data_IF_308079178370
#
_entry.id   IF_308079178370
#
_cell.length_a   1.000
_cell.length_b   1.000
_cell.length_c   1.000
_cell.angle_alpha   90.00
_cell.angle_beta   90.00
_cell.angle_gamma   90.00
#
_symmetry.space_group_name_H-M   'P 1'
#
loop_
_entity.id
_entity.type
_entity.pdbx_description
1 polymer ?
#
# COMPACT_ATOMS: atom_id res chain seq x y z
N UNK A 1 7.51 -16.68 50.48
CA UNK A 1 6.40 -15.46 50.92
C UNK A 1 7.34 -14.75 49.58
N UNK A 2 6.94 -14.71 48.48
CA UNK A 2 5.91 -13.76 47.74
C UNK A 2 6.51 -12.15 48.34
N UNK A 3 6.73 -11.06 47.58
CA UNK A 3 6.27 -10.91 46.66
C UNK A 3 6.99 -9.80 45.48
N UNK A 4 7.27 -9.89 43.99
CA UNK A 4 7.09 -8.99 43.47
C UNK A 4 7.85 -7.62 43.15
N UNK A 5 8.91 -7.54 42.50
CA UNK A 5 9.11 -6.34 41.75
C UNK A 5 9.32 -6.86 40.62
N UNK A 6 8.69 -7.32 39.57
CA UNK A 6 8.28 -7.18 38.17
C UNK A 6 8.97 -5.98 37.36
N UNK A 7 10.34 -5.80 36.96
CA UNK A 7 11.25 -5.37 36.52
C UNK A 7 10.49 -4.33 35.27
N UNK A 8 10.17 -2.96 35.48
CA UNK A 8 9.74 -2.29 34.47
C UNK A 8 10.57 -2.01 33.33
N UNK A 9 10.83 -2.96 32.55
CA UNK A 9 12.38 -2.58 31.62
C UNK A 9 11.78 -3.11 30.52
N UNK A 10 10.07 -3.52 30.06
CA UNK A 10 10.29 -4.19 28.72
C UNK A 10 9.93 -3.32 27.58
N UNK A 11 9.37 -1.89 27.50
CA UNK A 11 8.99 -1.69 26.92
C UNK A 11 10.07 -0.52 26.04
N UNK A 12 11.23 -0.73 26.52
CA UNK A 12 12.15 -0.26 25.98
C UNK A 12 13.04 -0.98 25.07
N UNK A 13 12.90 -1.92 24.96
CA UNK A 13 14.02 -3.43 24.49
C UNK A 13 13.10 -3.93 23.90
N UNK A 14 11.60 -3.46 23.59
CA UNK A 14 10.63 -3.81 22.48
C UNK A 14 10.84 -2.96 21.72
N UNK A 15 10.81 -1.18 22.37
CA UNK A 15 11.03 -0.26 20.99
C UNK A 15 12.08 -0.35 20.52
N UNK A 16 12.84 -0.27 21.02
CA UNK A 16 14.47 -0.59 20.38
C UNK A 16 14.67 -1.58 19.11
N UNK A 17 14.15 -2.55 19.56
CA UNK A 17 14.55 -3.72 18.30
C UNK A 17 12.77 -3.46 17.04
N UNK A 18 11.65 -2.58 17.84
CA UNK A 18 10.53 -2.44 16.72
C UNK A 18 11.42 -1.31 15.38
N UNK A 19 12.71 -0.38 16.17
CA UNK A 19 12.53 0.67 15.83
C UNK A 19 13.23 0.57 13.92
N UNK A 20 14.21 -0.63 13.57
CA UNK A 20 14.57 -1.08 12.85
C UNK A 20 13.45 -1.75 11.89
N UNK A 21 12.28 -2.61 12.32
CA UNK A 21 11.48 -3.34 11.54
C UNK A 21 10.51 -2.05 11.09
N UNK A 22 10.55 -1.39 11.68
CA UNK A 22 9.38 0.29 11.13
C UNK A 22 9.69 0.61 9.87
N UNK A 23 11.06 1.13 9.62
CA UNK A 23 11.31 1.03 8.48
C UNK A 23 11.54 0.49 7.12
N UNK A 24 11.43 -0.83 7.06
CA UNK A 24 10.76 -1.70 6.24
C UNK A 24 9.64 -2.12 6.09
N UNK A 25 8.48 -1.60 7.16
CA UNK A 25 7.18 -1.68 7.24
C UNK A 25 6.31 -0.80 6.68
N UNK A 26 7.22 1.09 6.70
CA UNK A 26 6.46 1.90 6.33
C UNK A 26 6.53 2.10 5.26
N UNK A 27 7.83 1.29 4.58
CA UNK A 27 8.48 1.48 3.06
C UNK A 27 7.34 0.81 2.29
N UNK A 28 6.69 -0.53 2.83
CA UNK A 28 5.94 -1.68 2.64
C UNK A 28 4.15 -1.00 2.30
N UNK A 29 3.99 -0.40 3.44
CA UNK A 29 3.09 0.68 3.75
C UNK A 29 2.66 1.87 2.82
N UNK A 30 3.92 2.31 2.48
CA UNK A 30 3.86 3.56 1.64
C UNK A 30 3.20 2.75 0.13
N UNK A 31 4.04 1.35 -0.35
CA UNK A 31 3.83 1.13 -1.46
C UNK A 31 1.97 0.69 -1.58
N UNK A 32 1.43 0.82 -0.61
CA UNK A 32 -0.09 0.26 -0.55
C UNK A 32 -0.60 1.94 -0.57
N UNK A 33 -0.12 3.07 -0.51
CA UNK A 33 -0.71 4.03 -0.72
C UNK A 33 -0.20 4.88 -2.16
N UNK A 34 -0.79 3.98 -3.34
CA UNK A 34 -1.22 4.78 -4.63
C UNK A 34 -2.15 5.50 -4.58
N UNK A 35 -1.83 6.60 -5.84
CA UNK A 35 -2.73 8.07 -6.35
C UNK A 35 -4.31 6.93 -6.91
N UNK A 36 -3.82 5.76 -7.69
CA UNK A 36 -4.59 6.03 -8.53
C UNK A 36 -5.71 4.64 -7.50
N UNK A 37 -5.69 4.16 -6.79
CA UNK A 37 -6.53 3.28 -5.57
C UNK A 37 -7.04 4.87 -4.95
N UNK A 38 -6.38 5.62 -4.51
CA UNK A 38 -7.01 6.95 -3.87
C UNK A 38 -8.01 7.41 -4.87
N UNK A 39 -7.79 7.72 -5.91
CA UNK A 39 -8.77 8.41 -7.04
C UNK A 39 -9.96 7.18 -6.79
N UNK A 40 -9.69 5.88 -7.19
CA UNK A 40 -11.17 4.98 -7.18
C UNK A 40 -11.95 4.97 -5.97
N UNK A 41 -11.21 5.04 -4.78
CA UNK A 41 -11.92 4.98 -3.36
C UNK A 41 -12.41 6.00 -3.34
N UNK A 42 -12.01 7.49 -3.73
CA UNK A 42 -12.91 8.21 -3.53
C UNK A 42 -14.22 8.51 -4.30
N UNK A 43 -13.66 7.76 -5.79
CA UNK A 43 -14.79 8.08 -6.60
C UNK A 43 -16.24 6.96 -5.73
N UNK A 44 -15.43 5.69 -5.52
CA UNK A 44 -16.48 4.90 -5.24
C UNK A 44 -17.38 5.15 -4.16
N UNK A 45 -16.68 6.22 -3.01
CA UNK A 45 -17.23 6.97 -1.50
C UNK A 45 -18.09 7.78 -1.95
N UNK A 46 -17.72 8.52 -3.21
CA UNK A 46 -18.83 9.52 -3.81
C UNK A 46 -19.95 9.42 -4.08
N UNK A 47 -19.83 7.92 -4.63
CA UNK A 47 -21.40 7.30 -5.78
C UNK A 47 -21.89 6.64 -4.52
N UNK A 48 -21.55 5.68 -4.15
CA UNK A 48 -21.87 4.78 -3.20
C UNK A 48 -21.99 5.07 -1.74
N UNK A 49 -21.72 6.23 -1.08
CA UNK A 49 -21.39 6.57 0.77
C UNK A 49 -20.65 5.75 0.96
N UNK A 50 -21.17 5.28 2.42
CA UNK A 50 -20.70 4.62 3.14
C UNK A 50 -20.74 2.67 2.86
N UNK A 51 -21.60 2.25 2.09
CA UNK A 51 -21.83 1.03 1.86
C UNK A 51 -20.66 -0.01 1.33
N UNK A 52 -19.47 0.64 0.55
CA UNK A 52 -18.15 0.05 0.22
C UNK A 52 -17.08 -0.36 1.70
N UNK A 53 -17.61 0.72 2.34
CA UNK A 53 -16.71 0.80 3.98
C UNK A 53 -16.45 -0.29 4.52
N UNK A 54 -17.34 -1.03 4.95
CA UNK A 54 -17.45 -2.65 6.69
C UNK A 54 -16.47 -3.41 4.92
N UNK A 55 -17.16 -3.40 3.72
CA UNK A 55 -16.57 -4.77 2.97
C UNK A 55 -14.88 -4.46 2.80
N UNK A 56 -14.79 -2.79 2.45
CA UNK A 56 -13.00 -2.70 2.41
C UNK A 56 -12.47 -2.88 3.21
N UNK A 57 -12.71 -2.39 5.18
CA UNK A 57 -12.62 -3.27 6.06
C UNK A 57 -12.13 -4.03 6.10
N UNK A 58 -13.04 -4.95 5.92
CA UNK A 58 -12.73 -6.85 5.83
C UNK A 58 -11.59 -7.25 4.74
N UNK A 59 -11.87 -6.37 3.70
CA UNK A 59 -10.84 -6.96 2.92
C UNK A 59 -8.91 -6.38 3.03
N UNK A 60 -9.38 -4.85 3.88
CA UNK A 60 -7.65 -4.83 4.13
C UNK A 60 -7.07 -5.43 5.32
N UNK A 61 -7.91 -5.65 5.67
CA UNK A 61 -7.28 -7.36 7.16
C UNK A 61 -7.11 -8.31 6.52
N UNK A 62 -7.54 -8.83 5.25
CA UNK A 62 -7.10 -9.84 4.80
C UNK A 62 -5.97 -9.67 4.37
N UNK A 63 -5.72 -8.42 3.39
CA UNK A 63 -4.43 -8.39 3.01
C UNK A 63 -3.13 -7.88 3.91
N UNK A 64 -3.31 -7.10 5.11
CA UNK A 64 -2.20 -7.32 6.26
C UNK A 64 -1.88 -8.82 6.29
N UNK A 65 -3.08 -9.44 6.45
CA UNK A 65 -2.48 -10.95 7.00
C UNK A 65 -1.90 -12.11 6.10
N UNK A 66 -1.99 -11.54 4.83
CA UNK A 66 -1.26 -11.82 3.57
C UNK A 66 0.34 -11.78 3.44
N UNK A 67 0.25 -10.48 3.77
CA UNK A 67 1.58 -9.60 3.86
C UNK A 67 2.66 -9.91 5.16
N UNK A 68 1.56 -10.39 6.24
CA UNK A 68 2.34 -10.60 7.34
C UNK A 68 3.05 -12.00 7.27
N UNK A 69 1.94 -13.12 6.64
CA UNK A 69 2.49 -14.13 6.30
C UNK A 69 3.62 -13.82 5.25
N UNK A 70 3.45 -13.45 4.32
CA UNK A 70 4.72 -13.23 3.23
C UNK A 70 6.25 -12.70 4.15
N UNK A 71 5.88 -11.85 4.74
CA UNK A 71 7.13 -11.50 5.92
C UNK A 71 7.66 -12.40 6.64
N UNK A 72 6.74 -12.82 7.46
CA UNK A 72 7.01 -14.23 8.23
C UNK A 72 7.99 -14.97 7.61
N UNK A 73 7.28 -15.37 6.16
CA UNK A 73 8.39 -16.82 5.29
C UNK A 73 9.85 -16.23 5.64
N UNK A 74 10.14 -14.57 4.96
CA UNK A 74 11.03 -14.24 4.98
C UNK A 74 12.04 -14.74 5.95
N UNK A 75 11.37 -14.16 7.21
CA UNK A 75 11.99 -13.82 8.59
C UNK A 75 13.02 -15.52 8.68
N UNK A 76 11.64 -16.51 8.83
CA UNK A 76 11.70 -17.90 9.29
C UNK A 76 12.56 -18.70 8.33
N UNK A 77 12.29 -18.40 7.06
CA UNK A 77 13.51 -19.21 6.11
C UNK A 77 14.84 -18.80 5.75
N UNK A 78 14.93 -17.27 6.16
CA UNK A 78 16.04 -17.28 5.32
C UNK A 78 16.19 -16.97 3.56
N UNK A 79 14.76 -16.93 3.25
CA UNK A 79 14.41 -17.23 1.46
C UNK A 79 13.95 -16.21 1.31
N UNK A 80 13.90 -15.53 0.23
CA UNK A 80 12.15 -14.93 -0.98
C UNK A 80 11.24 -15.37 -1.55
N UNK A 81 10.22 -14.88 -1.29
CA UNK A 81 9.14 -15.98 -1.67
C UNK A 81 9.47 -16.41 -3.14
N UNK A 82 10.04 -15.53 -4.01
CA UNK A 82 10.71 -16.27 -5.44
C UNK A 82 11.36 -17.75 -5.31
N UNK A 83 12.57 -17.56 -4.51
CA UNK A 83 13.34 -18.85 -4.04
C UNK A 83 12.97 -19.65 -3.62
N UNK A 84 12.10 -19.76 -3.09
CA UNK A 84 11.19 -20.78 -2.40
C UNK A 84 10.13 -21.39 -3.54
N UNK A 85 9.29 -20.52 -3.87
CA UNK A 85 8.23 -20.68 -5.17
C UNK A 85 9.24 -21.82 -6.50
N UNK A 86 10.24 -21.18 -6.60
CA UNK A 86 11.18 -21.97 -7.75
C UNK A 86 11.79 -23.32 -7.14
N UNK A 87 12.00 -23.49 -5.44
CA UNK A 87 12.69 -24.64 -5.15
C UNK A 87 11.55 -25.60 -4.84
N UNK A 88 9.98 -25.16 -4.85
CA UNK A 88 8.90 -26.45 -4.92
C UNK A 88 8.12 -26.25 -6.10
N UNK A 89 7.56 -25.52 -6.88
CA UNK A 89 7.45 -25.15 -7.60
C UNK A 89 8.32 -25.83 -9.37
N UNK A 90 7.26 -26.21 -10.10
CA UNK A 90 7.88 -26.38 -11.08
C UNK A 90 8.24 -25.58 -12.40
N UNK A 91 8.92 -26.04 -13.27
CA UNK A 91 9.59 -24.72 -14.11
C UNK A 91 8.59 -23.34 -14.88
N UNK A 92 7.65 -24.05 -15.40
CA UNK A 92 6.46 -23.56 -15.86
C UNK A 92 5.52 -22.87 -14.56
N UNK A 93 5.51 -23.60 -13.82
CA UNK A 93 4.28 -22.71 -12.51
C UNK A 93 5.49 -21.41 -12.50
N UNK A 94 7.04 -21.81 -11.91
CA UNK A 94 7.61 -20.42 -11.58
C UNK A 94 7.48 -19.39 -12.64
N UNK A 95 6.90 -19.70 -14.13
CA UNK A 95 7.47 -18.58 -15.11
C UNK A 95 6.05 -17.75 -15.05
N UNK A 96 4.73 -18.51 -14.54
CA UNK A 96 3.75 -18.50 -14.91
C UNK A 96 3.51 -17.06 -13.57
N UNK A 97 3.94 -17.46 -12.80
CA UNK A 97 4.08 -16.63 -11.51
C UNK A 97 4.83 -15.20 -11.84
N UNK A 98 5.89 -15.35 -12.10
CA UNK A 98 7.23 -14.16 -12.91
C UNK A 98 6.26 -13.23 -13.80
N UNK A 99 5.42 -14.23 -14.49
CA UNK A 99 4.75 -12.44 -15.50
C UNK A 99 3.70 -12.23 -14.86
N UNK A 100 2.86 -13.05 -13.77
CA UNK A 100 1.63 -12.13 -13.24
C UNK A 100 2.67 -11.44 -12.43
N UNK A 101 3.25 -11.40 -11.69
CA UNK A 101 4.08 -10.44 -11.22
C UNK A 101 4.74 -8.97 -11.88
N UNK A 102 5.40 -9.94 -12.72
CA UNK A 102 5.43 -8.44 -14.26
C UNK A 102 4.47 -7.61 -14.58
N UNK A 103 3.17 -8.07 -15.22
CA UNK A 103 2.54 -7.54 -15.64
C UNK A 103 1.73 -6.77 -14.10
N UNK A 104 1.68 -7.25 -13.00
CA UNK A 104 1.26 -6.47 -12.04
C UNK A 104 1.97 -4.85 -11.69
N UNK A 105 3.48 -5.61 -12.02
CA UNK A 105 4.33 -4.04 -11.54
C UNK A 105 3.92 -3.39 -12.24
N UNK A 106 3.72 -3.17 -14.00
CA UNK A 106 3.29 -2.84 -15.34
C UNK A 106 2.19 -2.09 -14.81
N UNK A 107 1.34 -2.78 -14.29
CA UNK A 107 -0.36 -1.88 -14.09
C UNK A 107 -0.32 -1.18 -13.31
N UNK A 108 0.51 -1.22 -11.64
CA UNK A 108 0.64 -0.32 -10.91
C UNK A 108 1.64 1.10 -11.41
N UNK A 109 2.63 0.89 -12.35
CA UNK A 109 3.17 2.11 -12.97
C UNK A 109 2.09 3.08 -13.58
N UNK A 110 1.90 2.33 -14.49
CA UNK A 110 0.58 2.74 -15.26
C UNK A 110 -0.39 3.37 -14.34
N UNK A 111 -1.13 3.21 -13.90
CA UNK A 111 -1.88 3.66 -12.06
C UNK A 111 -1.56 4.52 -11.81
N UNK A 112 -0.30 4.67 -11.04
CA UNK A 112 0.75 5.74 -10.89
C UNK A 112 0.74 6.91 -11.50
N UNK A 113 1.10 6.57 -13.01
CA UNK A 113 1.10 7.79 -13.88
C UNK A 113 -0.31 8.94 -14.48
N UNK A 114 -1.37 7.62 -14.21
CA UNK A 114 -2.41 8.16 -14.41
C UNK A 114 -2.58 9.13 -13.13
N UNK A 115 -2.84 8.57 -11.80
CA UNK A 115 -3.17 9.23 -10.50
C UNK A 115 -2.25 10.44 -10.60
N UNK A 116 -1.26 10.26 -10.46
CA UNK A 116 -0.24 11.90 -10.58
C UNK A 116 -1.20 12.65 -11.39
N UNK A 117 -0.76 12.70 -12.45
CA UNK A 117 -1.61 13.39 -13.93
C UNK A 117 -2.81 13.82 -13.46
N UNK A 118 -3.61 13.25 -12.83
CA UNK A 118 -4.94 13.48 -12.81
C UNK A 118 -5.11 14.65 -11.37
N UNK A 119 -4.00 14.22 -10.73
CA UNK A 119 -3.74 15.44 -9.19
C UNK A 119 -2.78 16.64 -9.91
N UNK A 120 -2.03 16.97 -11.30
CA UNK A 120 -1.66 17.69 -11.19
C UNK A 120 -2.62 18.22 -12.47
N UNK A 121 -3.44 17.64 -13.18
CA UNK A 121 -4.33 18.37 -13.82
C UNK A 121 -5.17 19.29 -12.82
N UNK A 122 -6.18 18.72 -12.04
CA UNK A 122 -6.41 19.61 -10.63
C UNK A 122 -5.90 20.58 -10.17
N UNK A 123 -4.63 20.03 -9.70
CA UNK A 123 -3.22 21.41 -9.13
C UNK A 123 -3.54 22.57 -9.74
N UNK A 124 -3.09 22.04 -11.40
CA UNK A 124 -2.41 23.57 -12.05
C UNK A 124 -3.41 23.85 -13.34
N UNK A 125 -4.91 22.79 -13.43
CA UNK A 125 -5.59 23.48 -14.40
C UNK A 125 -4.78 23.23 -16.16
N UNK A 126 -3.70 22.30 -15.71
CA UNK A 126 -3.23 22.65 -17.62
C UNK A 126 -3.97 20.91 -17.73
N UNK A 127 -3.75 20.58 -19.65
CA UNK A 127 -3.99 19.59 -20.54
C UNK A 127 -3.91 18.64 -19.35
N UNK A 128 -4.72 17.45 -19.54
CA UNK A 128 -3.98 16.16 -19.07
C UNK A 128 -3.25 15.46 -20.15
N UNK A 129 -2.91 16.03 -21.47
CA UNK A 129 -1.65 15.41 -22.30
C UNK A 129 -0.65 15.63 -21.89
N UNK A 130 -0.70 16.63 -21.41
CA UNK A 130 0.91 17.51 -20.78
C UNK A 130 1.25 17.04 -19.10
N UNK A 131 0.10 16.68 -18.46
CA UNK A 131 0.10 16.26 -16.85
C UNK A 131 1.00 14.61 -17.33
N UNK A 132 0.28 13.53 -17.96
CA UNK A 132 0.58 11.98 -18.45
C UNK A 132 2.07 12.50 -18.76
N UNK A 133 2.73 13.72 -19.72
CA UNK A 133 3.69 13.14 -20.29
C UNK A 133 4.47 14.06 -19.17
N UNK A 134 4.55 14.26 -18.09
CA UNK A 134 5.52 14.98 -17.14
C UNK A 134 5.52 13.98 -16.09
N UNK A 135 4.45 13.01 -15.79
CA UNK A 135 4.50 12.15 -14.87
C UNK A 135 5.04 10.95 -15.16
N UNK A 136 4.92 10.56 -16.80
CA UNK A 136 5.80 9.60 -17.33
C UNK A 136 7.17 10.21 -17.37
N UNK A 137 7.57 11.23 -17.14
CA UNK A 137 8.89 11.95 -16.86
C UNK A 137 9.69 11.52 -15.92
N UNK A 138 8.85 11.70 -14.88
CA UNK A 138 9.21 12.05 -13.51
C UNK A 138 9.05 10.17 -12.91
N UNK A 139 8.58 9.32 -13.65
CA UNK A 139 8.37 7.80 -13.28
C UNK A 139 9.87 7.50 -13.68
N UNK A 140 10.23 7.58 -14.97
CA UNK A 140 11.36 7.43 -15.08
C UNK A 140 12.91 8.22 -14.49
N UNK A 141 13.01 9.54 -14.28
CA UNK A 141 13.56 10.15 -13.86
C UNK A 141 13.80 9.88 -12.14
N UNK A 142 12.72 9.18 -11.70
CA UNK A 142 13.14 9.42 -10.25
C UNK A 142 14.16 8.42 -9.68
N UNK A 143 13.81 7.02 -10.00
CA UNK A 143 14.15 6.14 -10.22
C UNK A 143 16.13 5.94 -10.51
N UNK A 144 16.12 7.11 -11.64
CA UNK A 144 17.59 7.12 -11.95
C UNK A 144 18.49 8.47 -10.82
N UNK A 145 17.27 9.00 -10.24
CA UNK A 145 18.27 10.17 -9.27
C UNK A 145 18.13 9.23 -8.07
N UNK A 146 17.29 8.04 -7.75
CA UNK A 146 17.55 7.60 -6.47
C UNK A 146 18.43 6.61 -6.55
N UNK A 147 19.14 6.29 -7.80
CA UNK A 147 20.34 5.37 -7.75
C UNK A 147 21.67 5.85 -7.81
N UNK A 148 21.56 7.61 -8.21
CA UNK A 148 22.69 8.06 -7.94
C UNK A 148 22.90 9.11 -6.51
N UNK A 149 21.69 8.98 -5.62
CA UNK A 149 21.66 9.21 -4.34
C UNK A 149 22.04 8.21 -3.55
N UNK A 150 23.01 8.31 -2.54
CA UNK A 150 23.26 7.15 -1.34
C UNK A 150 22.07 6.79 -0.97
N UNK A 151 21.91 5.09 -1.23
CA UNK A 151 20.61 4.65 -1.05
C UNK A 151 19.59 5.24 0.35
N UNK A 152 20.66 5.22 1.42
CA UNK A 152 20.19 5.67 2.74
C UNK A 152 19.23 7.30 2.68
N UNK A 153 20.16 8.22 1.73
CA UNK A 153 19.47 9.76 1.62
C UNK A 153 18.26 9.29 1.08
N UNK A 154 18.24 8.61 0.11
CA UNK A 154 16.98 8.40 -1.29
C UNK A 154 16.06 7.79 0.18
N UNK A 155 15.98 6.99 0.89
CA UNK A 155 14.75 6.00 1.51
C UNK A 155 14.03 7.29 2.29
N UNK A 156 15.53 8.01 3.24
CA UNK A 156 14.30 8.92 3.84
C UNK A 156 13.73 10.17 3.36
N UNK A 157 14.28 10.36 2.38
CA UNK A 157 13.25 11.03 1.51
C UNK A 157 12.36 11.14 1.11
N UNK A 158 12.06 9.47 0.80
CA UNK A 158 10.67 8.96 0.54
C UNK A 158 9.82 8.81 1.46
N UNK A 159 10.19 8.50 2.76
CA UNK A 159 9.94 8.13 4.21
C UNK A 159 9.38 9.27 4.65
N UNK A 160 10.23 10.50 4.80
CA UNK A 160 9.29 11.84 4.94
C UNK A 160 8.15 12.42 4.00
N UNK A 161 8.59 12.31 3.08
CA UNK A 161 7.47 12.64 2.09
C UNK A 161 6.16 12.12 2.25
N UNK A 162 6.08 10.87 2.45
CA UNK A 162 4.71 9.86 2.49
C UNK A 162 4.51 10.37 3.88
N UNK A 163 5.21 10.32 5.29
CA UNK A 163 4.69 10.45 6.05
C UNK A 163 4.22 12.28 6.30
N UNK A 164 4.93 12.81 5.64
CA UNK A 164 4.40 14.51 4.74
C UNK A 164 2.57 14.41 5.04
N UNK A 165 2.68 13.88 3.71
CA UNK A 165 1.39 12.93 2.94
C UNK A 165 0.56 12.76 3.76
N UNK A 166 0.62 11.69 4.63
CA UNK A 166 -0.06 11.12 5.50
C UNK A 166 -0.79 11.68 6.83
N UNK A 167 0.21 13.00 7.34
CA UNK A 167 -0.02 13.91 8.26
C UNK A 167 -1.44 14.67 7.42
N UNK A 168 -0.76 15.32 6.26
CA UNK A 168 -1.76 16.43 5.31
C UNK A 168 -3.45 15.29 5.14
N UNK A 169 -3.57 14.19 4.84
CA UNK A 169 -4.83 13.32 4.48
C UNK A 169 -5.47 13.15 6.40
N UNK A 170 -4.58 13.35 7.13
CA UNK A 170 -5.31 13.22 8.16
C UNK A 170 -5.65 14.62 8.49
N UNK A 171 -5.05 15.61 8.34
CA UNK A 171 -5.99 17.04 8.90
C UNK A 171 -6.91 17.06 7.89
N UNK A 172 -6.96 16.92 7.01
CA UNK A 172 -7.73 16.89 5.50
C UNK A 172 -9.28 16.44 6.03
N UNK A 173 -8.99 15.07 6.94
CA UNK A 173 -10.72 14.30 7.77
C UNK A 173 -10.92 15.38 8.17
N UNK A 174 -9.82 15.55 8.99
CA UNK A 174 -10.38 16.26 10.48
C UNK A 174 -11.36 17.72 10.24
N UNK A 175 -10.52 18.45 9.18
CA UNK A 175 -11.09 19.46 8.95
C UNK A 175 -12.81 19.04 7.79
N UNK A 176 -12.95 17.84 7.24
CA UNK A 176 -13.88 17.56 6.44
C UNK A 176 -15.00 17.38 7.26
N UNK A 177 -15.06 17.16 8.42
CA UNK A 177 -16.35 17.11 9.97
C UNK A 177 -17.28 15.97 8.65
N UNK A 178 -17.40 14.40 8.73
CA UNK A 178 -18.55 14.18 8.02
C UNK A 178 -20.03 14.50 8.71
N UNK A 179 -20.64 15.13 7.96
CA UNK A 179 -21.86 15.43 8.06
C UNK A 179 -22.89 14.49 8.65
N UNK A 180 -22.34 13.30 7.86
CA UNK A 180 -23.63 12.19 7.56
C UNK A 180 -22.77 11.06 8.98
N UNK A 181 -23.95 11.12 10.21
CA UNK A 181 -23.03 10.41 11.18
C UNK A 181 -23.05 8.63 10.66
N UNK A 182 -21.85 8.07 10.72
CA UNK A 182 -21.72 6.66 10.41
C UNK A 182 -22.66 6.21 10.77
N UNK A 183 -23.59 5.42 10.33
CA UNK A 183 -24.68 4.37 10.55
C UNK A 183 -23.93 3.42 11.98
N UNK A 184 -23.81 3.92 13.01
CA UNK A 184 -23.38 2.67 13.83
C UNK A 184 -24.23 1.76 14.17
N UNK A 185 -25.22 1.78 13.19
CA UNK A 185 -25.63 0.09 13.00
C UNK A 185 -24.60 -0.65 12.01
N UNK A 186 -23.49 -1.35 12.16
CA UNK A 186 -23.13 -2.32 11.01
C UNK A 186 -24.24 -3.03 10.58
N UNK A 187 -25.36 -2.57 10.18
CA UNK A 187 -25.97 -3.22 8.84
C UNK A 187 -25.55 -3.19 7.48
N UNK A 188 -25.52 -4.62 6.83
CA UNK A 188 -24.91 -5.14 5.61
C UNK A 188 -25.82 -4.15 4.59
N UNK A 189 -25.57 -3.30 4.25
CA UNK A 189 -26.25 -2.04 3.27
C UNK A 189 -26.35 -3.24 2.00
N UNK A 190 -27.45 -3.26 1.41
CA UNK A 190 -28.33 -4.03 -0.10
C UNK A 190 -26.98 -3.77 -1.07
N UNK A 191 -26.07 -4.52 -1.37
CA UNK A 191 -25.40 -3.71 -2.60
C UNK A 191 -25.99 -3.92 -4.13
N UNK A 192 -26.29 -2.90 -4.52
CA UNK A 192 -26.83 -2.70 -5.74
C UNK A 192 -25.81 -3.41 -6.74
N UNK A 193 -26.33 -3.80 -8.05
CA UNK A 193 -25.24 -4.42 -8.95
C UNK A 193 -24.25 -3.45 -9.11
N UNK A 194 -24.23 -2.64 -9.55
CA UNK A 194 -23.65 -1.19 -9.56
C UNK A 194 -22.55 -1.02 -8.54
N UNK A 195 -23.03 -1.17 -7.26
CA UNK A 195 -21.86 -1.04 -5.98
C UNK A 195 -20.78 -2.44 -5.69
N UNK A 196 -21.94 -3.49 -6.63
CA UNK A 196 -21.09 -4.95 -6.13
C UNK A 196 -19.86 -4.61 -7.58
N UNK A 197 -19.87 -4.01 -8.69
CA UNK A 197 -19.14 -4.02 -9.51
C UNK A 197 -18.10 -3.50 -8.75
N UNK A 198 -18.06 -2.00 -8.48
CA UNK A 198 -17.20 -1.25 -7.91
C UNK A 198 -16.37 -1.71 -6.89
N UNK A 199 -17.05 -2.80 -5.91
CA UNK A 199 -16.25 -3.50 -5.09
C UNK A 199 -15.82 -4.58 -5.59
N UNK A 200 -15.58 -5.43 -6.48
CA UNK A 200 -14.63 -6.46 -6.69
C UNK A 200 -13.95 -5.61 -7.68
N UNK A 201 -14.19 -4.39 -8.72
CA UNK A 201 -13.36 -3.93 -9.03
C UNK A 201 -12.06 -3.08 -8.00
N UNK A 202 -12.27 -2.57 -6.72
CA UNK A 202 -11.48 -2.21 -6.08
C UNK A 202 -10.66 -2.93 -4.98
N UNK A 203 -11.33 -4.13 -5.14
CA UNK A 203 -11.11 -5.49 -4.26
C UNK A 203 -9.80 -6.24 -5.02
N UNK A 204 -10.30 -6.07 -6.58
CA UNK A 204 -8.70 -6.64 -7.48
C UNK A 204 -7.78 -5.77 -7.27
N UNK A 205 -8.24 -4.22 -7.26
CA UNK A 205 -7.01 -3.34 -7.22
C UNK A 205 -6.40 -3.35 -6.29
N UNK A 206 -6.58 -3.95 -4.72
CA UNK A 206 -6.10 -3.80 -3.73
C UNK A 206 -5.11 -4.78 -3.32
N UNK A 207 -5.71 -6.26 -4.28
CA UNK A 207 -4.00 -7.29 -3.88
C UNK A 207 -2.88 -6.52 -4.84
N UNK A 208 -1.99 -6.76 -4.55
CA UNK A 208 -0.83 -6.86 -5.17
C UNK A 208 -0.03 -7.45 -4.83
N UNK A 209 0.43 -8.28 -5.90
CA UNK A 209 1.02 -9.56 -5.87
C UNK A 209 2.68 -9.99 -5.93
N UNK A 210 3.22 -8.35 -6.66
CA UNK A 210 4.57 -8.25 -6.53
C UNK A 210 5.25 -7.94 -5.15
N UNK A 211 3.84 -7.00 -4.08
CA UNK A 211 4.10 -6.62 -2.71
C UNK A 211 4.67 -7.48 -2.03
N UNK A 212 3.92 -8.80 -2.32
CA UNK A 212 4.48 -9.95 -1.05
C UNK A 212 5.67 -10.77 -1.90
N UNK A 213 6.19 -10.52 -2.89
CA UNK A 213 7.75 -10.80 -2.99
C UNK A 213 8.80 -9.60 -2.13
N UNK A 214 8.18 -8.38 -2.71
CA UNK A 214 8.87 -7.15 -2.48
C UNK A 214 8.81 -7.27 -0.74
N UNK A 215 7.62 -7.19 -0.06
CA UNK A 215 8.12 -7.73 1.52
C UNK A 215 9.09 -8.94 2.02
N UNK A 216 8.74 -9.98 1.39
CA UNK A 216 10.00 -11.13 1.63
C UNK A 216 11.09 -10.84 1.62
N UNK A 217 11.58 -9.70 0.69
CA UNK A 217 12.96 -9.76 -0.03
C UNK A 217 13.54 -8.48 1.25
N UNK A 218 12.80 -7.48 1.58
CA UNK A 218 13.26 -6.26 2.13
C UNK A 218 13.58 -6.86 3.90
N UNK A 219 12.75 -7.91 4.52
CA UNK A 219 12.93 -8.61 5.60
C UNK A 219 14.04 -9.21 5.82
N UNK A 220 14.31 -9.64 4.62
CA UNK A 220 15.89 -10.53 4.82
C UNK A 220 16.84 -10.06 4.77
#
# INVERSE_FOLDING_TARGET
METEFVNANHPLHFLRRALPAVGPGLLIAIGYVDPGKWAATVEGGARFGYDLVLPMLVFNFVAILCQYLSARIGVVTGKDLAQICSDEYDKWTCMFLGVQAALSVIALDLTMILGIAHGLNLLLGMDLSTCVFLAAVDAVLFPVFSALLERCKASFLSTCIAGFLLVLYFFGVLISQPEIPLPMNGMPTKLSEDSAFALMSLLGASIMPHNFFLHSSIVL
#
